data_IF_823994589570
#
_entry.id   IF_823994589570
#
_cell.length_a   1.000
_cell.length_b   1.000
_cell.length_c   1.000
_cell.angle_alpha   90.00
_cell.angle_beta   90.00
_cell.angle_gamma   90.00
#
_symmetry.space_group_name_H-M   'P 1'
#
loop_
_entity.id
_entity.type
_entity.pdbx_description
1 polymer ?
#
# COMPACT_ATOMS: atom_id res chain seq x y z
N UNK A 1 -1.29 -4.47 -13.07
CA UNK A 1 -2.22 -4.83 -14.21
C UNK A 1 -3.44 -5.28 -13.32
N UNK A 2 -4.96 -5.90 -13.63
CA UNK A 2 -5.35 -5.99 -12.37
C UNK A 2 -5.67 -7.91 -12.68
N UNK A 3 -5.95 -8.35 -11.87
CA UNK A 3 -5.78 -10.25 -11.75
C UNK A 3 -4.27 -10.76 -12.13
N UNK A 4 -3.53 -9.59 -11.91
CA UNK A 4 -1.74 -10.17 -11.95
C UNK A 4 -1.33 -10.28 -10.08
N UNK A 5 -0.83 -10.95 -9.88
CA UNK A 5 0.24 -11.07 -8.43
C UNK A 5 1.24 -9.97 -8.59
N UNK A 6 1.28 -8.67 -7.92
CA UNK A 6 2.26 -8.05 -8.22
C UNK A 6 3.57 -7.62 -6.95
N UNK A 7 4.47 -8.00 -7.03
CA UNK A 7 6.00 -7.49 -5.61
C UNK A 7 5.95 -6.43 -5.76
N UNK A 8 6.23 -6.21 -4.71
CA UNK A 8 6.42 -4.27 -4.37
C UNK A 8 7.51 -4.54 -3.60
N UNK A 9 8.92 -3.86 -3.75
CA UNK A 9 10.14 -3.67 -3.49
C UNK A 9 10.33 -1.99 -1.97
N UNK A 10 9.98 -2.16 -1.08
CA UNK A 10 9.77 -1.37 -0.42
C UNK A 10 11.36 -1.44 0.90
N UNK A 11 12.39 -0.54 0.65
CA UNK A 11 13.39 -0.62 1.03
C UNK A 11 13.32 1.02 1.60
N UNK A 12 14.21 1.01 3.34
CA UNK A 12 14.22 1.88 4.31
C UNK A 12 14.84 2.17 5.36
N UNK A 13 14.56 3.25 6.06
CA UNK A 13 15.43 3.38 7.37
C UNK A 13 14.21 4.09 8.60
N UNK A 14 13.41 2.92 9.44
CA UNK A 14 12.70 3.26 10.34
C UNK A 14 13.44 4.54 11.46
N UNK A 15 12.78 5.78 11.35
CA UNK A 15 12.98 6.71 12.36
C UNK A 15 12.95 6.96 13.65
N UNK A 16 11.51 6.20 13.80
CA UNK A 16 10.75 5.85 15.01
C UNK A 16 10.26 4.03 14.45
N UNK A 17 9.78 3.58 15.68
CA UNK A 17 9.83 1.99 15.57
C UNK A 17 8.57 1.97 14.84
N UNK A 18 7.92 1.32 13.90
CA UNK A 18 6.83 0.83 13.90
C UNK A 18 6.28 -0.58 14.44
N UNK A 19 4.92 -0.45 15.17
CA UNK A 19 5.01 -1.56 16.46
C UNK A 19 3.52 -2.35 15.59
N UNK A 20 3.07 -3.43 16.71
CA UNK A 20 1.80 -4.07 16.67
C UNK A 20 0.31 -2.84 16.75
N UNK A 21 -0.29 -3.08 15.62
CA UNK A 21 -1.58 -2.40 15.52
C UNK A 21 -0.95 -1.23 14.56
N UNK A 22 0.32 -1.14 14.05
CA UNK A 22 0.34 -0.04 12.52
C UNK A 22 -0.05 -0.43 12.14
N UNK A 23 -1.26 0.42 10.56
CA UNK A 23 -1.98 0.50 9.75
C UNK A 23 -1.13 0.42 8.48
N UNK A 24 -1.06 0.41 7.58
CA UNK A 24 -0.83 1.27 6.06
C UNK A 24 -2.15 1.59 5.57
N UNK A 25 -2.37 2.75 4.84
CA UNK A 25 -3.72 3.19 4.20
C UNK A 25 -3.60 3.37 2.97
N UNK A 26 -4.23 3.04 2.13
CA UNK A 26 -4.06 3.04 1.52
C UNK A 26 -5.11 3.86 0.26
N UNK A 27 -4.65 4.93 -0.33
CA UNK A 27 -6.04 6.05 -0.88
C UNK A 27 -5.54 5.88 -2.32
N UNK A 28 -6.48 6.20 -2.65
CA UNK A 28 -6.87 6.16 -4.52
C UNK A 28 -7.49 7.06 -5.08
N UNK A 29 -6.96 8.04 -5.43
CA UNK A 29 -8.05 9.55 -6.33
C UNK A 29 -7.98 9.00 -7.71
N UNK A 30 -9.09 9.61 -8.55
CA UNK A 30 -9.14 9.54 -9.74
C UNK A 30 -9.43 11.22 -9.83
N UNK A 31 -8.38 11.84 -10.73
CA UNK A 31 -8.74 13.26 -10.90
C UNK A 31 -8.37 13.70 -9.08
N UNK A 32 -8.77 14.24 -8.61
CA UNK A 32 -9.07 15.61 -7.32
C UNK A 32 -10.12 14.39 -6.32
N UNK A 33 -11.02 13.46 -7.24
CA UNK A 33 -12.10 13.03 -6.63
C UNK A 33 -11.34 11.34 -5.50
N UNK A 34 -11.58 11.52 -4.42
CA UNK A 34 -10.60 10.33 -3.89
C UNK A 34 -11.93 9.11 -3.86
N UNK A 35 -11.47 7.96 -4.70
CA UNK A 35 -12.20 6.79 -5.16
C UNK A 35 -12.21 5.89 -4.37
N UNK A 36 -11.16 5.45 -3.39
CA UNK A 36 -10.95 4.72 -2.61
C UNK A 36 -10.15 4.75 -1.53
N UNK A 37 -10.52 3.55 -0.12
CA UNK A 37 -9.42 3.65 0.91
C UNK A 37 -9.79 2.70 2.12
N UNK A 38 -8.64 2.00 1.57
CA UNK A 38 -8.30 0.83 2.38
C UNK A 38 -7.32 1.46 3.80
N UNK A 39 -7.56 0.48 4.85
CA UNK A 39 -6.89 0.44 5.91
C UNK A 39 -6.16 -1.03 5.98
N UNK A 40 -5.46 -1.66 6.00
CA UNK A 40 -4.84 -3.09 5.92
C UNK A 40 -3.66 -3.17 7.26
N UNK A 41 -3.64 -4.26 7.96
CA UNK A 41 -2.73 -4.68 8.80
C UNK A 41 -0.88 -4.52 8.22
N UNK A 42 0.06 -3.52 9.26
CA UNK A 42 1.18 -3.42 8.55
C UNK A 42 1.70 -4.33 8.71
N UNK A 43 1.63 -5.22 10.15
CA UNK A 43 2.45 -6.27 10.29
C UNK A 43 2.04 -7.47 9.55
N UNK A 44 0.50 -7.75 9.56
CA UNK A 44 0.27 -8.99 8.36
C UNK A 44 0.66 -9.30 7.20
N UNK A 45 0.21 -7.54 6.77
CA UNK A 45 -0.14 -7.68 4.82
C UNK A 45 1.47 -7.19 4.47
N UNK A 46 2.34 -6.94 5.66
CA UNK A 46 3.67 -5.97 5.05
C UNK A 46 4.93 -7.00 5.36
N UNK A 47 5.07 -6.67 6.81
CA UNK A 47 6.47 -6.69 7.32
C UNK A 47 6.26 -8.31 7.62
N UNK A 48 5.45 -9.32 7.71
CA UNK A 48 4.98 -10.73 8.20
C UNK A 48 5.63 -11.76 6.60
N UNK A 49 4.97 -11.36 5.70
CA UNK A 49 5.19 -11.90 4.51
C UNK A 49 6.23 -11.65 3.93
N UNK A 50 7.16 -10.38 3.85
CA UNK A 50 8.43 -9.48 3.58
C UNK A 50 9.42 -10.17 4.81
N UNK A 51 9.01 -11.56 5.58
CA UNK A 51 9.99 -12.40 6.60
C UNK A 51 10.57 -11.45 7.91
N UNK A 52 10.02 -10.45 8.21
CA UNK A 52 9.95 -9.35 8.97
C UNK A 52 9.08 -9.74 10.45
N UNK A 53 9.58 -9.30 11.56
CA UNK A 53 8.85 -9.07 12.62
C UNK A 53 8.27 -8.01 12.51
N UNK A 54 6.49 -7.89 13.27
CA UNK A 54 6.26 -6.55 13.52
C UNK A 54 7.14 -5.24 13.50
N UNK A 55 7.45 -5.45 14.95
CA UNK A 55 8.97 -4.37 15.45
C UNK A 55 9.85 -4.22 14.49
N UNK A 56 9.66 -3.26 13.69
CA UNK A 56 10.37 -2.71 12.86
C UNK A 56 11.31 -1.18 13.50
N UNK A 57 12.83 -1.11 13.39
CA UNK A 57 13.08 -0.39 14.29
C UNK A 57 14.44 0.30 13.75
N UNK A 58 14.41 -0.67 12.55
CA UNK A 58 15.91 0.35 11.34
C UNK A 58 15.89 0.21 10.40
N UNK A 59 17.04 -0.12 9.60
CA UNK A 59 16.58 -0.69 7.93
C UNK A 59 16.05 -2.06 7.73
N UNK A 60 15.14 -1.80 6.80
CA UNK A 60 14.16 -2.56 6.38
C UNK A 60 13.88 -2.77 4.68
N UNK A 61 14.18 -3.94 4.57
CA UNK A 61 13.89 -4.28 3.12
C UNK A 61 11.77 -5.42 2.60
N UNK A 62 11.41 -5.11 2.61
CA UNK A 62 9.78 -5.23 2.54
C UNK A 62 9.60 -5.66 1.31
N UNK A 63 9.07 -6.89 0.43
CA UNK A 63 8.72 -7.74 -0.39
C UNK A 63 7.45 -8.22 -0.79
N UNK A 64 6.73 -7.32 -0.15
CA UNK A 64 4.57 -7.78 0.12
C UNK A 64 4.57 -8.29 -1.65
N UNK A 65 3.39 -9.14 -1.36
CA UNK A 65 2.82 -9.77 -2.72
C UNK A 65 1.42 -9.35 -2.45
N UNK A 66 0.82 -8.35 -3.48
CA UNK A 66 -0.38 -7.96 -3.87
C UNK A 66 -1.25 -8.78 -5.14
N UNK A 67 -2.41 -8.63 -4.72
CA UNK A 67 -3.35 -8.67 -6.20
C UNK A 67 -4.68 -8.09 -6.06
N UNK A 68 -4.45 -7.40 -7.20
CA UNK A 68 -5.36 -6.43 -6.95
C UNK A 68 -6.69 -6.92 -7.84
N UNK A 69 -8.14 -7.45 -7.38
CA UNK A 69 -8.54 -8.59 -8.01
C UNK A 69 -9.74 -7.31 -9.14
N UNK A 70 -9.87 -7.97 -10.20
CA UNK A 70 -10.85 -7.40 -10.89
C UNK A 70 -12.63 -7.12 -10.24
N UNK A 71 -13.24 -6.07 -10.00
CA UNK A 71 -14.06 -5.83 -10.11
C UNK A 71 -14.94 -5.89 -10.99
N UNK A 72 -16.38 -6.30 -11.37
CA UNK A 72 -17.51 -6.62 -12.32
C UNK A 72 -17.41 -4.88 -13.59
N UNK A 73 -17.79 -4.15 -12.75
CA UNK A 73 -17.71 -2.65 -13.00
C UNK A 73 -16.32 -1.99 -13.38
N UNK A 74 -15.11 -2.40 -13.34
CA UNK A 74 -14.06 -2.28 -14.22
C UNK A 74 -14.34 -2.23 -15.53
N UNK A 75 -13.74 -0.70 -15.98
CA UNK A 75 -13.94 -0.41 -17.43
C UNK A 75 -12.67 -1.51 -17.92
N UNK A 76 -13.59 -1.98 -19.31
CA UNK A 76 -13.05 -2.41 -20.44
C UNK A 76 -11.53 -1.71 -21.75
N UNK A 77 -10.89 -2.28 -21.69
CA UNK A 77 -9.64 -1.61 -22.53
C UNK A 77 -9.50 -0.58 -22.41
N UNK A 78 -9.09 0.04 -21.54
CA UNK A 78 -8.83 1.39 -20.56
C UNK A 78 -7.60 1.24 -20.10
N UNK A 79 -7.04 2.56 -20.33
CA UNK A 79 -5.56 2.69 -19.28
C UNK A 79 -6.51 4.26 -18.27
N UNK A 80 -6.49 3.97 -16.73
CA UNK A 80 -6.64 5.11 -15.75
C UNK A 80 -5.32 5.28 -15.60
N UNK A 81 -5.15 6.54 -15.28
CA UNK A 81 -4.15 6.91 -14.47
C UNK A 81 -5.13 7.93 -13.16
N UNK A 82 -4.67 7.45 -12.34
CA UNK A 82 -4.66 7.49 -10.63
C UNK A 82 -4.13 7.93 -9.53
N UNK A 83 -4.00 8.90 -8.72
CA UNK A 83 -3.48 9.35 -7.42
C UNK A 83 -3.44 8.06 -6.85
N UNK A 84 -2.16 8.06 -6.52
CA UNK A 84 -2.42 6.95 -5.12
C UNK A 84 -1.51 7.57 -3.72
N UNK A 85 -2.26 7.78 -2.39
CA UNK A 85 -1.73 8.00 -1.50
C UNK A 85 -1.27 6.95 -0.07
N UNK A 86 -0.27 6.68 0.47
CA UNK A 86 0.18 4.93 0.75
C UNK A 86 0.60 6.00 2.21
N UNK A 87 -0.35 6.00 3.41
CA UNK A 87 0.51 6.27 5.04
C UNK A 87 0.44 5.39 5.77
N UNK A 88 1.92 5.11 6.64
CA UNK A 88 1.80 4.49 7.48
C UNK A 88 1.73 5.01 8.71
N UNK A 89 0.30 4.40 9.30
CA UNK A 89 0.07 5.02 10.66
C UNK A 89 -0.01 4.16 12.37
N UNK A 90 0.72 4.81 13.09
CA UNK A 90 1.22 4.36 13.98
C UNK A 90 -0.28 3.68 14.77
N UNK A 91 -0.29 2.66 16.01
CA UNK A 91 -1.62 2.13 16.61
C UNK A 91 -2.18 3.62 17.27
N UNK A 92 -1.66 4.67 16.95
CA UNK A 92 -2.34 6.12 18.17
C UNK A 92 -2.44 7.03 17.24
N UNK A 93 -2.87 6.38 16.04
CA UNK A 93 -3.33 7.43 14.78
C UNK A 93 -2.03 8.50 14.26
N UNK A 94 -1.14 8.66 14.51
CA UNK A 94 -0.05 9.38 13.65
C UNK A 94 0.56 8.72 12.59
N UNK A 95 0.77 9.52 11.70
CA UNK A 95 1.26 8.85 10.81
C UNK A 95 2.95 9.10 10.83
N UNK A 96 3.64 7.92 10.46
CA UNK A 96 4.50 7.63 10.31
C UNK A 96 5.73 8.37 8.67
N UNK A 97 5.25 7.92 8.20
CA UNK A 97 5.57 7.72 6.63
C UNK A 97 4.32 8.34 5.17
N UNK A 98 4.64 8.62 4.43
CA UNK A 98 3.47 9.14 3.17
C UNK A 98 4.30 8.52 2.27
N UNK A 99 3.88 8.31 1.09
CA UNK A 99 3.95 7.59 -0.29
C UNK A 99 2.92 8.47 -0.99
N UNK A 100 3.65 8.90 -2.19
CA UNK A 100 2.46 9.73 -2.92
C UNK A 100 2.87 9.81 -4.49
N UNK A 101 1.79 9.47 -5.61
CA UNK A 101 2.42 9.57 -6.86
C UNK A 101 1.22 9.10 -7.49
N UNK A 102 1.50 9.00 -9.14
CA UNK A 102 0.43 8.09 -9.90
C UNK A 102 0.78 7.11 -10.34
N UNK A 103 -0.18 5.79 -10.81
CA UNK A 103 -0.23 4.91 -10.98
C UNK A 103 -1.30 4.66 -12.22
N UNK A 104 -0.72 4.33 -13.04
CA UNK A 104 -1.93 4.07 -14.52
C UNK A 104 -1.84 2.65 -14.55
N UNK A 105 -3.73 2.30 -14.56
CA UNK A 105 -4.31 0.48 -14.41
C UNK A 105 -4.52 0.64 -15.72
N UNK A 106 -3.79 -0.09 -16.34
CA UNK A 106 -4.19 -1.15 -17.46
C UNK A 106 -5.60 -2.39 -17.35
N UNK A 107 -6.69 -1.93 -17.56
CA UNK A 107 -7.51 -2.97 -17.94
C UNK A 107 -7.82 -3.72 -19.15
N UNK A 108 -7.88 -5.08 -19.06
CA UNK A 108 -8.20 -5.85 -20.37
C UNK A 108 -9.51 -5.82 -20.80
#
# INVERSE_FOLDING_TARGET
MFGQETTVCIAGKATVAIENGALNKIIRFYGKKQIYHYDVNFCEEIAAPSGFTCLVKDNFDFTPHFTIKPEPNDPKNTIEENGIKILIANPVGKYLSCIEGNIKFSYP
#
